data_IF_759934719443
#
_entry.id   IF_759934719443
#
_cell.length_a   1.000
_cell.length_b   1.000
_cell.length_c   1.000
_cell.angle_alpha   90.00
_cell.angle_beta   90.00
_cell.angle_gamma   90.00
#
_symmetry.space_group_name_H-M   'P 1'
#
loop_
_entity.id
_entity.type
_entity.pdbx_description
1 polymer ?
#
# COMPACT_ATOMS: atom_id res chain seq x y z
N UNK A 1 18.79 -10.33 -18.34
CA UNK A 1 18.93 -8.94 -17.80
C UNK A 1 17.47 -8.31 -17.78
N UNK A 2 16.96 -7.84 -16.90
CA UNK A 2 15.43 -7.26 -17.02
C UNK A 2 16.01 -5.79 -16.48
N UNK A 3 14.95 -5.12 -17.39
CA UNK A 3 15.62 -3.29 -17.24
C UNK A 3 13.48 -2.87 -17.30
N UNK A 4 13.80 -2.22 -16.50
CA UNK A 4 11.99 -1.61 -15.93
C UNK A 4 12.22 -0.20 -15.85
N UNK A 5 11.40 0.54 -16.56
CA UNK A 5 11.43 2.25 -16.03
C UNK A 5 10.51 2.20 -14.55
N UNK A 6 11.25 2.96 -13.86
CA UNK A 6 10.51 3.66 -12.53
C UNK A 6 9.31 4.57 -13.27
N UNK A 7 8.41 3.82 -13.21
CA UNK A 7 6.65 4.46 -13.38
C UNK A 7 6.01 5.15 -12.11
N UNK A 8 5.86 6.41 -12.11
CA UNK A 8 5.46 7.23 -10.66
C UNK A 8 4.19 8.00 -11.29
N UNK A 9 3.14 7.01 -11.85
CA UNK A 9 2.09 7.58 -12.16
C UNK A 9 1.03 7.41 -10.38
N UNK A 10 0.00 8.01 -10.83
CA UNK A 10 -0.70 7.68 -9.82
C UNK A 10 -1.49 6.37 -9.30
N UNK A 11 -1.37 5.17 -10.45
CA UNK A 11 -2.06 4.06 -10.33
C UNK A 11 -0.92 2.99 -9.45
N UNK A 12 0.32 3.00 -10.05
CA UNK A 12 1.45 3.00 -9.17
C UNK A 12 2.02 3.25 -7.93
N UNK A 13 1.41 4.50 -7.81
CA UNK A 13 1.58 5.02 -6.43
C UNK A 13 0.31 4.55 -5.38
N UNK A 14 -0.75 4.63 -5.89
CA UNK A 14 -2.06 4.00 -5.28
C UNK A 14 -1.45 2.31 -5.25
N UNK A 15 -1.07 1.99 -5.80
CA UNK A 15 -0.75 0.49 -5.42
C UNK A 15 -0.11 0.25 -4.36
N UNK A 16 1.14 0.88 -4.55
CA UNK A 16 2.45 0.83 -3.24
C UNK A 16 1.58 1.29 -2.07
N UNK A 17 0.78 2.62 -2.17
CA UNK A 17 0.06 3.04 -0.62
C UNK A 17 -1.14 1.72 -0.23
N UNK A 18 -1.57 1.26 -0.80
CA UNK A 18 -2.82 0.31 -0.56
C UNK A 18 -1.83 -1.20 -0.11
N UNK A 19 -0.39 -1.47 -0.15
CA UNK A 19 0.29 -2.03 -0.07
C UNK A 19 1.10 -2.17 1.38
N UNK A 20 1.11 -1.33 1.61
CA UNK A 20 1.92 -1.09 2.91
C UNK A 20 1.27 -1.34 4.32
N UNK A 21 1.89 -1.79 5.02
CA UNK A 21 1.77 -2.17 6.73
C UNK A 21 0.80 -0.93 7.27
N UNK A 22 1.19 0.20 6.95
CA UNK A 22 0.17 1.10 7.45
C UNK A 22 -1.03 1.12 7.17
N UNK A 23 -1.42 0.63 5.61
CA UNK A 23 -2.65 1.31 5.01
C UNK A 23 -3.51 -0.13 5.45
N UNK A 24 -3.01 -1.26 5.62
CA UNK A 24 -3.58 -2.19 5.90
C UNK A 24 -4.07 -2.31 7.53
N UNK A 25 -3.21 -2.07 8.30
CA UNK A 25 -3.22 -1.95 9.56
C UNK A 25 -4.82 -0.64 10.25
N UNK A 26 -4.26 0.10 9.16
CA UNK A 26 -5.55 1.28 9.39
C UNK A 26 -6.86 1.17 8.76
N UNK A 27 -7.19 0.31 8.12
CA UNK A 27 -7.94 -0.46 7.39
C UNK A 27 -8.67 -1.56 8.41
N UNK A 28 -7.75 -2.31 8.82
CA UNK A 28 -8.05 -3.37 9.70
C UNK A 28 -8.85 -3.04 11.02
N UNK A 29 -7.97 -1.54 11.52
CA UNK A 29 -8.81 -1.00 12.78
C UNK A 29 -10.17 -0.29 12.81
N UNK A 30 -10.29 0.07 11.03
CA UNK A 30 -11.40 0.68 10.88
C UNK A 30 -12.80 -0.55 10.67
N UNK A 31 -12.20 -1.53 10.10
CA UNK A 31 -13.30 -2.41 10.16
C UNK A 31 -13.50 -3.49 11.10
N UNK A 32 -12.73 -3.07 12.38
CA UNK A 32 -13.18 -3.69 13.80
C UNK A 32 -14.02 -2.20 14.57
N UNK A 33 -13.43 -1.25 14.76
CA UNK A 33 -13.95 -0.38 15.28
C UNK A 33 -15.27 -0.24 14.59
N UNK A 34 -15.45 -0.18 13.33
CA UNK A 34 -17.22 0.01 12.45
C UNK A 34 -18.04 -1.51 12.72
N UNK A 35 -17.63 -2.47 13.30
CA UNK A 35 -18.32 -3.73 13.24
C UNK A 35 -18.91 -3.20 14.80
N UNK A 36 -18.11 -2.91 15.95
CA UNK A 36 -18.35 -2.49 17.18
C UNK A 36 -19.22 -1.61 16.83
N UNK A 37 -18.92 -0.90 16.45
CA UNK A 37 -20.37 0.22 16.60
C UNK A 37 -21.57 0.28 16.48
N UNK A 38 -21.76 -1.04 15.10
CA UNK A 38 -23.23 -1.76 14.53
C UNK A 38 -23.49 -2.47 15.84
N UNK A 39 -22.60 -3.29 16.36
CA UNK A 39 -23.08 -4.25 17.35
C UNK A 39 -23.75 -3.76 18.79
N UNK A 40 -22.66 -2.30 19.00
CA UNK A 40 -23.42 -1.47 20.31
C UNK A 40 -25.15 -0.53 20.07
N UNK A 41 -25.30 -0.50 18.32
CA UNK A 41 -26.01 0.25 17.82
C UNK A 41 -27.41 -1.06 17.72
N UNK A 42 -27.41 -2.08 17.31
CA UNK A 42 -27.83 -3.31 17.57
C UNK A 42 -28.83 -3.51 18.99
N UNK A 43 -27.95 -3.62 19.99
CA UNK A 43 -28.02 -3.45 21.51
C UNK A 43 -29.13 -2.58 21.50
N UNK A 44 -28.53 -1.16 21.67
CA UNK A 44 -29.45 -0.03 21.65
C UNK A 44 -30.91 -0.33 21.27
N UNK A 45 -31.07 -0.44 19.91
CA UNK A 45 -32.26 -0.64 19.21
C UNK A 45 -32.88 -1.82 20.39
N UNK A 46 -32.22 -2.97 20.18
CA UNK A 46 -32.82 -4.15 21.22
C UNK A 46 -33.62 -4.40 22.40
N UNK A 47 -32.60 -3.37 23.25
CA UNK A 47 -32.77 -2.52 24.36
C UNK A 47 -34.25 -1.83 24.07
N UNK A 48 -34.42 -0.59 23.27
CA UNK A 48 -35.22 0.44 23.61
C UNK A 48 -36.61 -0.15 23.13
N UNK A 49 -36.33 -1.14 21.96
CA UNK A 49 -37.46 -2.02 21.58
C UNK A 49 -38.05 -3.09 22.73
N UNK A 50 -37.47 -3.75 23.83
CA UNK A 50 -38.01 -4.33 24.82
C UNK A 50 -38.34 -3.26 25.06
N UNK A 51 -37.90 -2.07 26.41
CA UNK A 51 -38.27 -1.21 27.23
C UNK A 51 -39.31 -0.15 26.91
N UNK A 52 -39.26 -0.01 25.97
CA UNK A 52 -39.76 1.34 25.37
C UNK A 52 -39.50 2.71 25.35
N UNK A 53 -38.21 2.38 25.80
CA UNK A 53 -36.97 3.63 26.31
C UNK A 53 -35.80 3.33 25.99
N UNK A 54 -34.69 4.93 25.52
CA UNK A 54 -33.51 4.37 25.79
C UNK A 54 -33.07 4.51 26.48
N UNK A 55 -32.04 3.70 26.88
CA UNK A 55 -31.36 4.36 28.09
C UNK A 55 -30.07 4.81 27.72
N UNK A 56 -30.28 6.06 28.78
CA UNK A 56 -29.35 7.32 28.23
C UNK A 56 -27.83 7.32 28.07
N UNK A 57 -27.29 6.20 28.73
CA UNK A 57 -26.00 5.58 28.91
C UNK A 57 -25.87 4.89 27.49
N UNK A 58 -26.57 3.68 27.23
CA UNK A 58 -25.93 3.38 25.64
C UNK A 58 -26.72 4.11 25.16
N UNK A 59 -27.02 4.95 24.88
CA UNK A 59 -27.39 6.20 23.41
C UNK A 59 -26.13 7.55 24.02
N UNK A 60 -25.32 7.43 25.09
CA UNK A 60 -24.51 8.23 25.08
C UNK A 60 -22.92 7.66 24.68
N UNK A 61 -23.29 5.95 25.20
CA UNK A 61 -21.75 5.15 24.59
C UNK A 61 -21.96 5.07 23.07
N UNK A 62 -22.93 4.77 22.27
CA UNK A 62 -23.30 4.44 21.21
C UNK A 62 -22.57 5.99 20.18
N UNK A 63 -23.64 7.11 20.83
CA UNK A 63 -22.52 8.66 19.96
C UNK A 63 -21.11 8.92 20.27
N UNK A 64 -20.54 8.12 20.96
CA UNK A 64 -19.53 8.80 21.49
C UNK A 64 -18.68 8.17 20.64
N UNK A 65 -18.57 6.48 20.39
CA UNK A 65 -18.44 5.29 19.60
C UNK A 65 -18.54 6.02 18.09
N UNK A 66 -19.17 6.42 17.43
CA UNK A 66 -19.73 7.38 16.43
C UNK A 66 -19.20 7.75 16.10
N UNK A 67 -18.44 9.45 16.98
CA UNK A 67 -17.88 10.36 16.58
C UNK A 67 -16.30 10.06 17.18
N UNK A 68 -15.85 8.83 17.77
CA UNK A 68 -14.79 8.68 17.34
C UNK A 68 -14.01 7.81 16.61
N UNK A 69 -14.77 6.48 15.76
CA UNK A 69 -14.94 6.40 14.34
C UNK A 69 -15.16 7.39 13.17
N UNK A 70 -16.09 8.59 13.31
CA UNK A 70 -15.71 9.32 11.98
C UNK A 70 -14.31 10.03 12.49
N UNK A 71 -13.94 10.60 13.25
CA UNK A 71 -12.67 11.39 13.20
C UNK A 71 -11.40 10.26 12.91
N UNK A 72 -11.94 9.40 13.48
CA UNK A 72 -10.72 7.94 12.92
C UNK A 72 -10.59 7.75 11.32
N UNK A 73 -12.01 7.61 10.70
CA UNK A 73 -12.40 7.68 9.57
C UNK A 73 -11.90 8.56 8.62
N UNK A 74 -11.76 10.02 9.04
CA UNK A 74 -11.80 11.50 8.21
C UNK A 74 -9.96 11.17 8.25
N UNK A 75 -9.54 11.03 9.62
CA UNK A 75 -7.62 10.83 9.54
C UNK A 75 -7.00 9.81 8.32
N UNK A 76 -8.17 8.96 8.41
CA UNK A 76 -7.13 7.86 7.64
C UNK A 76 -7.74 7.95 5.69
N UNK A 77 -9.01 9.04 5.73
CA UNK A 77 -9.07 9.73 4.18
C UNK A 77 -8.27 10.93 3.87
N UNK A 78 -7.85 11.38 4.85
CA UNK A 78 -7.03 12.84 4.92
C UNK A 78 -5.40 12.91 4.49
N UNK A 79 -5.04 11.38 5.56
CA UNK A 79 -3.36 10.82 5.34
C UNK A 79 -3.68 9.94 4.61
N UNK A 80 -4.23 9.14 3.85
CA UNK A 80 -4.05 8.01 2.89
C UNK A 80 -4.62 8.24 1.46
N UNK A 81 -4.94 9.61 1.26
CA UNK A 81 -5.21 10.03 -0.23
C UNK A 81 -4.17 9.86 -1.23
N UNK A 82 -4.26 8.52 -1.88
CA UNK A 82 -3.15 8.62 -2.64
C UNK A 82 -2.81 9.77 -3.77
N UNK A 83 -3.59 10.31 -4.06
CA UNK A 83 -3.41 12.15 -4.62
C UNK A 83 -2.74 12.92 -4.15
N UNK A 84 -3.32 13.60 -2.91
CA UNK A 84 -2.13 14.31 -2.07
C UNK A 84 -0.81 13.66 -1.48
N UNK A 85 -0.56 12.39 -1.73
CA UNK A 85 0.71 12.12 -1.26
C UNK A 85 1.43 11.97 -2.53
N UNK A 86 0.63 11.70 -3.27
CA UNK A 86 1.67 11.07 -4.97
C UNK A 86 1.88 12.83 -5.57
N UNK A 87 0.94 13.82 -5.44
CA UNK A 87 1.82 15.20 -5.50
C UNK A 87 2.59 15.92 -4.91
N UNK A 88 2.80 15.58 -3.55
CA UNK A 88 3.87 15.89 -2.56
C UNK A 88 5.19 15.19 -3.01
N UNK A 89 4.99 13.98 -3.39
CA UNK A 89 6.26 13.60 -3.91
C UNK A 89 6.86 14.04 -5.25
N UNK A 90 6.14 14.14 -5.98
CA UNK A 90 6.58 14.94 -7.48
C UNK A 90 6.94 16.30 -7.53
N UNK A 91 5.97 17.03 -6.45
CA UNK A 91 6.46 18.44 -6.24
C UNK A 91 7.80 18.93 -5.78
N UNK A 92 8.01 17.49 -4.73
CA UNK A 92 9.36 17.08 -3.84
C UNK A 92 10.70 16.95 -4.68
N UNK A 93 10.25 16.05 -5.75
CA UNK A 93 11.32 15.50 -6.87
C UNK A 93 10.91 15.66 -8.30
N UNK A 94 11.04 17.03 -8.69
CA UNK A 94 10.77 16.94 -10.43
C UNK A 94 11.86 16.51 -11.05
N UNK A 95 11.37 16.18 -12.38
CA UNK A 95 12.04 15.43 -13.48
C UNK A 95 12.38 13.78 -13.09
N UNK A 96 11.60 13.23 -11.95
CA UNK A 96 11.91 12.42 -11.50
C UNK A 96 12.05 11.34 -12.50
N UNK A 97 13.04 10.53 -12.83
CA UNK A 97 12.99 9.70 -13.70
C UNK A 97 13.77 8.02 -12.95
N UNK A 98 13.92 7.27 -13.51
CA UNK A 98 14.70 5.85 -13.14
C UNK A 98 14.71 4.53 -13.60
N UNK A 99 15.43 3.45 -13.29
CA UNK A 99 15.09 2.36 -13.68
C UNK A 99 15.36 1.06 -12.78
N UNK A 100 14.99 0.58 -12.64
CA UNK A 100 15.04 -0.81 -11.76
C UNK A 100 16.05 -2.19 -13.23
N UNK A 101 17.01 -2.38 -12.43
CA UNK A 101 17.45 -3.46 -13.12
C UNK A 101 17.66 -4.67 -12.06
N UNK A 102 17.40 -5.83 -12.86
CA UNK A 102 17.29 -7.11 -12.25
C UNK A 102 17.82 -7.91 -12.89
N UNK A 103 19.72 -9.07 -12.29
CA UNK A 103 20.17 -9.46 -12.79
C UNK A 103 20.77 -11.00 -11.90
N UNK A 104 21.37 -11.18 -12.13
CA UNK A 104 21.15 -12.53 -11.08
C UNK A 104 21.72 -12.54 -10.10
N UNK A 105 22.43 -11.66 -9.50
CA UNK A 105 23.03 -10.53 -8.06
C UNK A 105 21.98 -10.29 -7.15
N UNK A 106 20.98 -9.59 -7.50
CA UNK A 106 20.22 -8.72 -7.30
C UNK A 106 19.54 -7.41 -8.02
N UNK A 107 18.92 -6.47 -7.66
CA UNK A 107 18.31 -5.09 -8.32
C UNK A 107 19.04 -3.97 -7.89
N UNK A 108 19.56 -3.43 -8.99
CA UNK A 108 20.13 -1.96 -8.59
C UNK A 108 18.96 -1.13 -9.08
N UNK A 109 18.63 0.20 -8.37
CA UNK A 109 17.58 0.92 -8.38
C UNK A 109 18.71 2.63 -8.78
N UNK A 110 18.50 2.81 -9.86
CA UNK A 110 19.00 4.09 -10.39
C UNK A 110 17.82 4.96 -10.42
N UNK A 111 17.97 5.96 -9.62
CA UNK A 111 16.97 7.31 -9.62
C UNK A 111 17.82 8.74 -10.11
N UNK A 112 16.85 9.24 -11.12
CA UNK A 112 17.71 10.72 -11.42
C UNK A 112 16.46 12.11 -10.95
N UNK A 113 16.68 13.05 -10.53
CA UNK A 113 15.82 13.97 -11.04
C UNK A 113 16.50 15.51 -11.37
N UNK A 114 16.15 16.08 -11.48
CA UNK A 114 16.70 17.15 -12.07
C UNK A 114 17.79 17.91 -11.42
N UNK A 115 18.34 17.86 -10.12
CA UNK A 115 18.73 18.15 -9.04
C UNK A 115 19.67 16.81 -8.28
N UNK A 116 20.11 15.99 -8.54
CA UNK A 116 20.18 14.82 -8.08
C UNK A 116 20.29 13.76 -8.53
N UNK A 117 21.19 12.57 -8.55
CA UNK A 117 21.64 11.21 -9.18
C UNK A 117 21.71 10.28 -8.15
N UNK A 118 20.82 8.91 -7.37
CA UNK A 118 21.33 8.35 -6.59
C UNK A 118 20.73 6.90 -7.25
N UNK A 119 22.10 5.71 -6.94
CA UNK A 119 22.27 4.74 -6.94
C UNK A 119 22.27 3.69 -6.02
N UNK A 120 21.20 2.51 -6.18
CA UNK A 120 21.74 1.87 -4.61
C UNK A 120 21.29 0.43 -5.14
N UNK A 121 22.17 -0.61 -4.82
CA UNK A 121 22.14 -1.69 -5.44
C UNK A 121 21.10 -2.60 -4.06
N UNK A 122 20.80 -4.07 -4.06
CA UNK A 122 20.10 -4.71 -3.26
C UNK A 122 19.97 -6.37 -3.43
N UNK A 123 20.80 -7.21 -2.77
CA UNK A 123 20.97 -8.41 -3.14
C UNK A 123 19.23 -8.85 -2.90
N UNK A 124 18.82 -10.08 -3.39
CA UNK A 124 17.64 -11.03 -3.62
C UNK A 124 17.42 -11.22 -1.80
N UNK A 125 18.33 -11.47 -0.79
CA UNK A 125 18.22 -11.58 0.42
C UNK A 125 17.55 -10.71 0.90
N UNK A 126 17.47 -9.51 0.28
CA UNK A 126 16.79 -8.04 1.18
C UNK A 126 15.67 -8.18 0.59
N UNK A 127 15.01 -8.70 -0.07
CA UNK A 127 13.69 -8.75 -0.53
C UNK A 127 12.77 -9.19 0.43
N UNK A 128 11.62 -8.83 1.00
CA UNK A 128 10.92 -9.15 2.33
C UNK A 128 9.59 -10.02 1.95
N UNK A 129 9.15 -9.56 0.43
CA UNK A 129 8.09 -10.16 -0.23
C UNK A 129 8.24 -9.65 -1.61
N UNK A 130 7.70 -10.38 -2.55
CA UNK A 130 7.26 -9.88 -4.20
C UNK A 130 6.06 -10.80 -4.48
N UNK A 131 4.83 -9.96 -5.17
CA UNK A 131 3.85 -10.66 -5.66
C UNK A 131 3.40 -9.72 -6.91
N UNK A 132 2.61 -10.83 -7.59
CA UNK A 132 2.02 -10.22 -9.11
C UNK A 132 0.63 -9.94 -8.29
N UNK A 133 0.05 -8.59 -8.43
CA UNK A 133 -1.50 -8.69 -7.98
C UNK A 133 -1.71 -7.19 -9.01
N UNK A 134 -3.44 -7.47 -9.29
CA UNK A 134 -4.03 -6.40 -10.10
C UNK A 134 -2.75 -6.16 -11.62
N UNK A 135 -2.31 -6.78 -12.35
CA UNK A 135 -1.48 -6.35 -13.56
C UNK A 135 -0.39 -6.14 -13.40
N UNK A 136 0.43 -5.91 -11.82
CA UNK A 136 1.63 -5.17 -11.61
C UNK A 136 2.48 -6.25 -10.34
N UNK A 137 3.84 -6.20 -10.70
CA UNK A 137 4.84 -6.98 -9.73
C UNK A 137 4.98 -5.92 -8.38
N UNK A 138 4.83 -6.33 -7.54
CA UNK A 138 4.36 -5.79 -5.89
C UNK A 138 5.94 -6.44 -5.34
N UNK A 139 6.91 -5.71 -5.16
CA UNK A 139 8.15 -5.65 -4.28
C UNK A 139 8.17 -5.11 -2.96
N UNK A 140 8.92 -5.76 -2.11
CA UNK A 140 9.29 -4.56 -0.36
C UNK A 140 10.39 -5.11 -0.12
N UNK A 141 11.51 -4.57 -0.76
CA UNK A 141 12.93 -4.60 -0.95
C UNK A 141 12.93 -3.71 0.99
N UNK A 142 13.63 -4.39 1.82
CA UNK A 142 14.45 -3.99 3.21
C UNK A 142 15.38 -2.77 2.87
N UNK A 143 14.79 -1.70 3.76
CA UNK A 143 15.01 -0.27 3.66
C UNK A 143 14.25 0.25 2.39
N UNK A 144 14.71 0.28 1.04
CA UNK A 144 14.38 0.61 0.06
C UNK A 144 12.65 0.78 -0.20
N UNK A 145 12.03 -0.64 0.55
CA UNK A 145 10.50 0.03 0.74
C UNK A 145 9.78 -0.36 -0.61
N UNK A 146 8.45 -0.34 -1.10
CA UNK A 146 7.86 -0.76 -1.86
C UNK A 146 8.14 -0.11 -2.86
N UNK A 147 7.73 -0.82 -4.10
CA UNK A 147 8.61 -0.97 -6.30
C UNK A 147 7.04 -1.64 -6.38
N UNK A 148 6.96 -0.89 -7.82
CA UNK A 148 5.35 -1.45 -8.40
C UNK A 148 6.02 -1.20 -9.33
N UNK A 149 5.90 -2.17 -10.85
CA UNK A 149 5.67 -2.28 -12.27
C UNK A 149 4.62 -3.13 -12.61
N UNK A 150 4.27 -2.35 -14.17
CA UNK A 150 3.70 -3.76 -14.61
C UNK A 150 3.87 -3.55 -15.99
N UNK A 151 3.57 -4.47 -17.22
CA UNK A 151 4.30 -4.74 -18.47
C UNK A 151 4.55 -3.60 -19.10
N UNK A 152 4.35 -2.81 -19.04
CA UNK A 152 4.27 -1.39 -19.79
C UNK A 152 5.27 -0.62 -20.02
N UNK A 153 6.12 -0.60 -18.81
CA UNK A 153 7.23 -0.58 -17.73
C UNK A 153 8.28 -1.09 -17.93
N UNK A 154 8.27 -2.23 -18.93
CA UNK A 154 9.40 -2.91 -19.84
C UNK A 154 10.58 -2.06 -20.21
N UNK A 155 11.57 -1.85 -20.31
CA UNK A 155 12.63 -1.71 -21.19
C UNK A 155 13.20 -2.56 -22.11
N UNK A 156 13.62 -3.62 -21.24
CA UNK A 156 14.29 -5.01 -21.76
C UNK A 156 14.65 -5.58 -20.69
N UNK A 157 13.88 -7.11 -21.86
CA UNK A 157 13.44 -8.29 -20.94
C UNK A 157 11.93 -8.21 -21.50
N UNK A 158 11.15 -9.64 -20.57
CA UNK A 158 9.79 -9.71 -20.49
C UNK A 158 9.31 -9.79 -18.98
N UNK A 159 8.06 -9.69 -18.66
CA UNK A 159 7.59 -9.80 -17.47
C UNK A 159 7.47 -11.31 -17.15
N UNK A 160 7.59 -12.46 -18.04
CA UNK A 160 7.61 -13.65 -17.91
C UNK A 160 8.79 -13.95 -17.33
N UNK A 161 9.93 -13.35 -17.89
CA UNK A 161 11.25 -13.10 -17.47
C UNK A 161 11.43 -12.78 -16.11
N UNK A 162 11.26 -11.97 -15.57
CA UNK A 162 11.01 -11.00 -14.21
C UNK A 162 10.44 -12.50 -13.45
N UNK A 163 9.36 -12.64 -14.02
CA UNK A 163 8.91 -13.35 -13.04
C UNK A 163 9.43 -14.98 -12.81
N UNK A 164 10.27 -15.30 -14.04
CA UNK A 164 10.64 -16.66 -13.85
C UNK A 164 11.96 -16.42 -12.48
N UNK A 165 12.33 -15.45 -13.06
CA UNK A 165 13.61 -14.53 -12.43
C UNK A 165 12.89 -14.69 -10.64
N UNK A 166 12.13 -13.95 -10.13
CA UNK A 166 11.66 -13.60 -9.11
C UNK A 166 11.46 -15.11 -8.24
N UNK A 167 10.68 -16.23 -9.10
CA UNK A 167 10.36 -17.43 -8.94
C UNK A 167 11.36 -17.79 -8.32
N UNK A 168 12.83 -17.70 -9.23
CA UNK A 168 13.93 -18.54 -8.94
C UNK A 168 14.91 -18.34 -7.58
N UNK A 169 14.83 -16.82 -7.15
CA UNK A 169 15.79 -16.25 -6.66
C UNK A 169 14.90 -16.10 -5.50
N UNK A 170 13.82 -15.77 -4.82
CA UNK A 170 12.73 -15.19 -3.90
C UNK A 170 12.18 -16.45 -3.30
N UNK A 171 12.03 -17.68 -4.08
CA UNK A 171 11.27 -18.94 -4.06
C UNK A 171 9.89 -18.65 -2.96
N UNK A 172 9.73 -19.33 -1.99
CA UNK A 172 8.50 -18.66 -0.96
C UNK A 172 7.91 -17.20 -0.37
N UNK A 173 8.45 -16.28 -0.66
CA UNK A 173 8.80 -14.70 -1.14
C UNK A 173 7.95 -14.51 -1.81
N UNK A 174 8.18 -15.01 -2.81
CA UNK A 174 7.03 -14.37 -4.62
C UNK A 174 5.80 -15.28 -4.38
N UNK A 175 4.89 -14.58 -4.65
CA UNK A 175 3.43 -15.03 -4.79
C UNK A 175 3.15 -14.48 -5.98
N UNK A 176 2.66 -15.21 -6.54
CA UNK A 176 1.84 -15.62 -7.79
C UNK A 176 0.09 -15.60 -7.33
N UNK A 177 -0.74 -14.14 -8.04
CA UNK A 177 -2.22 -13.97 -7.42
C UNK A 177 -2.38 -13.51 -6.56
#
# INVERSE_FOLDING_TARGET
MVRIAINNDLKHYSLIIRNTKAYKTTKNIAIITGALFLINSICLVAETARTHKAEPLLVLLVSAFFLLFVLYMIRLLVKMEPMKLHKKVTEANPGLTGEYVFNDEGVTISTKTDHDSKHAEYAYDKFISAAEKEGFFLMNISIAGYVACNAEDFIEGTPDELRALLRTKLGGKFKEK
#
